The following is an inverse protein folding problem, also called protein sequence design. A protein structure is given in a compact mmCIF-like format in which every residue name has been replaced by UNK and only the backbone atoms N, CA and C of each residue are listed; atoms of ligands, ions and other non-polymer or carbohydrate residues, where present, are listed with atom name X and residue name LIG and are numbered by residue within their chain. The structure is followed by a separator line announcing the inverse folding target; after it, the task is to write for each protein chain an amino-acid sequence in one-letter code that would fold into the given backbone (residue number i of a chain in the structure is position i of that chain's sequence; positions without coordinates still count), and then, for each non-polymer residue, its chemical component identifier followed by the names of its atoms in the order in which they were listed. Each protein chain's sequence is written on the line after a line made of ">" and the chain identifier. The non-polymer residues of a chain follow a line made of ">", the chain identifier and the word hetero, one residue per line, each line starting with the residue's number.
data_IF_058644042476
#
_entry.id   IF_058644042476
#
_cell.length_a   1.000
_cell.length_b   1.000
_cell.length_c   1.000
_cell.angle_alpha   90.00
_cell.angle_beta   90.00
_cell.angle_gamma   90.00
#
_symmetry.space_group_name_H-M   'P 1'
#
loop_
_entity.id
_entity.type
_entity.pdbx_description
1 polymer ?
#
# COMPACT_ATOMS: atom_id res chain seq x y z
N UNK A 1 -4.70 17.54 13.80
CA UNK A 1 -5.90 17.47 13.17
C UNK A 1 -6.70 18.71 13.82
N UNK A 2 -7.46 19.15 13.19
CA UNK A 2 -8.67 20.15 13.63
C UNK A 2 -8.13 21.43 14.67
N UNK A 3 -6.53 22.07 14.07
CA UNK A 3 -6.40 23.00 14.79
C UNK A 3 -5.88 23.94 13.36
N UNK A 4 -5.33 25.18 13.84
CA UNK A 4 -4.83 26.31 12.98
C UNK A 4 -3.81 25.75 12.13
N UNK A 5 -2.97 24.65 12.84
CA UNK A 5 -1.67 24.01 12.33
C UNK A 5 -2.24 22.72 11.43
N UNK A 6 -3.05 22.66 11.00
CA UNK A 6 -2.97 21.19 10.63
C UNK A 6 -2.56 20.87 9.23
N UNK A 7 -1.30 21.06 9.04
CA UNK A 7 -0.77 20.50 7.87
C UNK A 7 -0.06 19.34 7.60
N UNK A 8 -0.38 18.46 6.74
CA UNK A 8 0.57 17.15 6.58
C UNK A 8 1.34 17.39 5.10
N UNK A 9 2.65 16.85 5.22
CA UNK A 9 3.82 17.14 4.21
C UNK A 9 4.15 15.78 4.16
N UNK A 10 3.45 15.27 3.16
CA UNK A 10 3.89 13.88 1.98
C UNK A 10 5.17 13.95 0.84
N UNK A 11 6.28 13.63 1.16
CA UNK A 11 7.48 13.07 0.24
C UNK A 11 6.43 12.33 -0.74
N UNK A 12 6.07 12.48 -2.20
CA UNK A 12 6.10 11.48 -3.16
C UNK A 12 7.55 11.01 -3.48
N UNK A 13 8.00 9.66 -3.30
CA UNK A 13 8.89 9.55 -3.49
C UNK A 13 8.56 8.38 -4.98
N UNK A 14 7.21 8.55 -5.92
CA UNK A 14 7.17 7.61 -6.61
C UNK A 14 6.89 5.81 -6.31
N UNK A 15 7.12 5.17 -5.27
CA UNK A 15 6.97 4.23 -4.80
C UNK A 15 5.76 3.30 -4.57
N UNK A 16 4.85 4.35 -5.05
CA UNK A 16 3.38 4.02 -4.49
C UNK A 16 2.79 3.35 -3.59
N UNK A 17 3.74 4.47 -2.77
CA UNK A 17 3.67 4.07 -1.42
C UNK A 17 3.05 5.77 -0.64
N UNK A 18 3.02 6.71 -1.33
CA UNK A 18 2.34 8.29 -0.62
C UNK A 18 1.27 8.01 -0.36
N UNK A 19 0.18 7.27 -1.34
CA UNK A 19 -0.75 6.93 -0.35
C UNK A 19 -1.08 6.41 1.26
N UNK A 20 -0.36 5.18 1.32
CA UNK A 20 0.27 4.55 2.49
C UNK A 20 0.39 5.40 3.99
N UNK A 21 1.29 6.48 3.14
CA UNK A 21 2.25 6.87 3.87
C UNK A 21 1.17 8.49 4.69
N UNK A 22 0.16 9.01 3.41
CA UNK A 22 -0.34 9.65 3.77
C UNK A 22 -1.67 9.26 4.66
N UNK A 23 -2.49 8.39 4.53
CA UNK A 23 -3.13 7.44 5.31
C UNK A 23 -2.36 7.25 7.42
N UNK A 24 -1.13 6.92 7.41
CA UNK A 24 -0.25 7.15 8.35
C UNK A 24 0.19 7.96 8.92
N UNK A 25 0.46 9.56 8.08
CA UNK A 25 -0.02 10.94 8.55
C UNK A 25 -1.05 11.18 8.98
N UNK A 26 -2.06 11.02 8.85
CA UNK A 26 -3.31 11.30 8.69
C UNK A 26 -3.76 10.54 10.03
N UNK A 27 -3.59 9.29 10.55
CA UNK A 27 -3.70 8.36 11.43
C UNK A 27 -2.99 9.63 12.67
N UNK A 28 -1.63 9.44 12.64
CA UNK A 28 -0.93 10.08 13.42
C UNK A 28 -1.38 11.55 14.00
N UNK A 29 -1.81 12.18 13.01
CA UNK A 29 -2.69 13.67 13.14
C UNK A 29 -3.48 13.74 14.14
N UNK A 30 -4.45 12.54 13.87
CA UNK A 30 -5.55 12.30 14.77
C UNK A 30 -4.84 11.75 16.18
N UNK A 31 -3.98 11.53 16.48
CA UNK A 31 -3.37 11.07 17.65
C UNK A 31 -3.52 9.88 17.90
N UNK A 32 -2.91 9.04 16.69
CA UNK A 32 -2.84 7.63 16.71
C UNK A 32 -1.23 7.16 16.43
N UNK A 33 -0.78 6.43 17.77
CA UNK A 33 0.37 6.50 17.60
C UNK A 33 1.08 4.81 16.68
N UNK A 34 2.34 5.42 16.31
CA UNK A 34 3.19 3.85 15.96
C UNK A 34 3.16 3.02 17.04
N UNK A 35 2.47 1.62 16.49
CA UNK A 35 2.61 0.54 16.87
C UNK A 35 4.11 0.35 17.91
N UNK A 36 4.01 -0.28 18.92
CA UNK A 36 4.92 -0.49 20.49
C UNK A 36 5.49 1.08 20.48
N UNK A 37 5.22 2.09 20.03
CA UNK A 37 5.34 3.51 20.94
C UNK A 37 3.65 3.73 21.87
N UNK A 38 4.09 5.02 22.63
CA UNK A 38 3.32 5.12 23.61
C UNK A 38 2.09 4.72 23.97
N UNK A 39 0.66 4.82 23.74
CA UNK A 39 -0.66 4.66 23.82
C UNK A 39 -0.53 3.22 23.13
N UNK A 40 0.37 3.03 21.86
CA UNK A 40 0.11 1.73 21.44
C UNK A 40 1.25 0.94 21.56
N UNK A 41 1.74 1.09 22.65
CA UNK A 41 3.26 0.00 23.25
C UNK A 41 2.80 -1.65 23.32
N UNK A 42 2.28 -2.00 23.62
CA UNK A 42 0.94 -3.35 24.04
C UNK A 42 1.23 -3.77 22.31
N UNK A 43 1.44 -3.11 21.10
CA UNK A 43 1.28 -3.89 20.15
C UNK A 43 2.76 -4.25 19.46
N UNK A 44 2.79 -5.41 18.65
CA UNK A 44 4.17 -5.56 18.35
C UNK A 44 4.50 -4.53 17.41
N UNK A 45 5.49 -3.24 17.64
CA UNK A 45 6.22 -2.48 16.22
C UNK A 45 6.29 -3.80 15.26
N UNK A 46 6.28 -4.46 15.52
CA UNK A 46 6.89 -5.59 14.12
C UNK A 46 6.35 -6.07 13.39
N UNK A 47 5.33 -6.30 11.82
CA UNK A 47 4.27 -7.27 11.50
C UNK A 47 4.04 -6.89 10.22
N UNK A 48 4.14 -5.84 9.55
CA UNK A 48 4.04 -4.57 8.29
C UNK A 48 2.51 -4.40 8.45
N UNK A 49 1.82 -4.21 9.71
CA UNK A 49 0.97 -3.13 9.93
C UNK A 49 1.04 -1.75 9.17
N UNK A 50 0.01 -0.91 8.69
CA UNK A 50 0.62 0.79 8.26
C UNK A 50 1.53 1.70 9.48
N UNK A 51 0.49 1.22 10.74
CA UNK A 51 1.49 1.97 12.03
C UNK A 51 2.58 1.55 12.10
N UNK A 52 3.02 0.12 12.22
CA UNK A 52 4.28 -0.67 12.36
C UNK A 52 5.15 -0.30 11.54
N UNK A 53 6.00 -1.02 12.15
CA UNK A 53 7.85 -1.29 11.86
C UNK A 53 8.14 -2.32 10.37
N UNK A 54 8.50 -2.08 9.41
CA UNK A 54 9.37 -2.80 8.86
C UNK A 54 8.10 -2.77 7.56
N UNK A 55 8.33 -3.95 6.43
CA UNK A 55 7.77 -3.90 5.20
C UNK A 55 6.71 -4.41 5.37
N UNK A 56 5.29 -3.39 5.20
CA UNK A 56 3.91 -3.88 5.13
C UNK A 56 3.58 -4.71 4.57
N UNK A 57 2.81 -5.89 5.19
CA UNK A 57 2.31 -6.95 4.79
C UNK A 57 0.78 -6.48 3.68
N UNK A 58 1.01 -7.31 2.69
CA UNK A 58 -0.16 -7.04 1.55
C UNK A 58 -1.53 -8.39 1.61
N UNK A 59 -3.06 -8.07 2.21
CA UNK A 59 -3.72 -6.63 2.17
C UNK A 59 -2.81 -5.74 3.53
N UNK A 60 -3.08 -4.54 2.84
CA UNK A 60 -2.36 -3.54 4.07
C UNK A 60 -3.29 -3.83 5.12
N UNK A 61 -2.93 -4.19 6.28
CA UNK A 61 -3.96 -3.96 7.64
C UNK A 61 -3.67 -3.12 8.34
N UNK A 62 -4.65 -3.15 9.32
CA UNK A 62 -4.39 -2.38 10.31
C UNK A 62 -4.19 -2.89 11.90
N UNK A 63 -3.18 -2.40 12.59
CA UNK A 63 -3.39 -3.38 14.22
C UNK A 63 -4.61 -3.69 14.68
N UNK A 64 -4.55 -4.23 15.53
CA UNK A 64 -5.85 -3.96 16.54
C UNK A 64 -5.59 -2.73 17.35
N UNK A 65 -4.36 -2.49 18.00
CA UNK A 65 -4.33 -1.00 18.47
C UNK A 65 -4.42 0.07 17.77
N UNK A 66 -3.94 0.25 16.53
CA UNK A 66 -4.31 0.99 15.35
C UNK A 66 -5.66 1.12 15.12
N UNK A 67 -6.91 0.21 14.68
CA UNK A 67 -8.01 0.55 15.03
C UNK A 67 -8.85 0.76 16.13
N UNK A 68 -8.37 0.37 17.13
CA UNK A 68 -8.47 0.95 18.58
C UNK A 68 -8.08 2.59 18.71
N UNK A 69 -7.27 2.85 18.64
CA UNK A 69 -6.47 4.30 18.86
C UNK A 69 -7.26 5.00 17.90
N UNK A 70 -7.92 4.60 16.92
CA UNK A 70 -8.47 5.18 15.38
C UNK A 70 -9.87 5.45 15.80
N UNK A 71 -10.60 4.61 16.58
CA UNK A 71 -11.88 4.58 17.00
C UNK A 71 -12.63 5.54 17.85
N UNK A 72 -11.67 6.04 18.95
CA UNK A 72 -11.39 6.77 19.91
C UNK A 72 -11.14 8.09 20.00
N UNK A 73 -9.79 8.11 18.69
CA UNK A 73 -9.28 9.35 18.36
C UNK A 73 -10.41 10.13 17.28
N UNK A 74 -11.19 9.60 16.28
CA UNK A 74 -11.80 10.17 15.41
C UNK A 74 -13.34 10.08 16.07
N UNK A 75 -13.69 9.23 17.15
CA UNK A 75 -15.54 9.76 17.68
C UNK A 75 -15.16 11.19 18.48
N UNK A 76 -14.25 11.14 18.88
CA UNK A 76 -13.57 12.94 19.90
C UNK A 76 -13.39 14.37 18.80
N UNK A 77 -13.42 13.87 17.28
CA UNK A 77 -12.96 14.55 16.19
C UNK A 77 -14.14 15.68 15.68
N UNK A 78 -15.29 16.03 16.44
CA UNK A 78 -16.20 16.86 15.96
C UNK A 78 -16.23 17.72 14.25
N UNK A 79 -15.09 18.45 13.98
CA UNK A 79 -14.41 19.04 13.12
C UNK A 79 -14.53 17.97 11.46
N UNK A 80 -14.61 16.81 11.98
CA UNK A 80 -14.36 15.70 10.75
C UNK A 80 -15.63 15.14 10.70
N UNK A 81 -16.31 14.40 12.10
CA UNK A 81 -17.50 13.41 11.85
C UNK A 81 -18.92 14.58 11.70
N UNK A 82 -18.83 15.95 11.69
CA UNK A 82 -19.74 16.82 11.49
C UNK A 82 -19.53 17.16 9.72
N UNK A 83 -18.59 17.03 9.23
CA UNK A 83 -18.95 16.77 7.87
C UNK A 83 -19.10 15.64 6.88
N UNK A 84 -18.48 14.40 7.48
CA UNK A 84 -18.61 12.94 7.01
C UNK A 84 -20.46 12.72 6.90
N UNK A 85 -20.85 13.39 7.33
CA UNK A 85 -22.47 13.56 6.59
C UNK A 85 -23.08 14.22 5.69
N UNK A 86 -22.25 14.43 4.89
CA UNK A 86 -22.65 14.89 3.85
C UNK A 86 -21.35 14.10 2.98
N UNK A 87 -21.75 12.53 2.86
CA UNK A 87 -21.00 11.70 1.96
C UNK A 87 -21.09 12.14 0.90
N UNK A 88 -19.90 12.42 -0.32
CA UNK A 88 -19.38 12.17 -1.57
C UNK A 88 -20.13 11.45 -1.61
N UNK A 89 -20.97 10.93 -2.94
CA UNK A 89 -21.52 9.31 -3.71
C UNK A 89 -20.26 9.55 -5.15
N UNK A 90 -19.10 9.99 -4.83
CA UNK A 90 -18.49 9.39 -5.80
C UNK A 90 -18.20 8.32 -5.90
N UNK A 91 -18.26 7.25 -6.70
CA UNK A 91 -16.99 6.15 -6.64
C UNK A 91 -15.79 6.02 -6.62
N UNK A 92 -15.69 5.75 -5.47
CA UNK A 92 -13.84 5.33 -5.91
C UNK A 92 -13.46 4.73 -6.96
N UNK A 93 -12.80 5.50 -7.77
CA UNK A 93 -12.12 5.35 -9.08
C UNK A 93 -11.45 3.82 -8.89
N UNK A 94 -11.69 2.83 -10.01
CA UNK A 94 -10.31 1.78 -9.70
C UNK A 94 -8.87 1.69 -9.75
N UNK A 95 -8.23 1.53 -9.66
CA UNK A 95 -6.79 1.41 -9.80
C UNK A 95 -6.12 1.94 -10.82
N UNK A 96 -5.79 2.55 -11.17
CA UNK A 96 -4.76 2.96 -12.62
C UNK A 96 -4.01 1.80 -12.92
N UNK A 97 -4.37 1.44 -14.40
CA UNK A 97 -3.40 0.43 -15.06
C UNK A 97 -2.02 0.90 -14.91
N UNK A 98 -1.26 0.08 -14.44
CA UNK A 98 0.28 -0.32 -14.72
C UNK A 98 1.11 -1.32 -15.07
N UNK A 99 2.52 -0.79 -15.70
CA UNK A 99 2.32 -1.92 -16.25
C UNK A 99 3.78 -1.77 -15.98
N UNK A 100 4.77 -3.03 -16.45
CA UNK A 100 6.37 -3.60 -15.51
C UNK A 100 7.20 -1.76 -15.66
N UNK A 101 7.02 -2.07 -17.17
CA UNK A 101 8.18 -0.96 -17.34
C UNK A 101 7.84 0.37 -16.53
N UNK A 102 6.88 1.12 -16.54
CA UNK A 102 6.32 2.25 -15.68
C UNK A 102 6.61 2.03 -14.61
N UNK A 103 6.46 0.64 -13.90
CA UNK A 103 6.49 0.82 -12.57
C UNK A 103 8.34 0.48 -11.79
N UNK A 104 9.01 -0.34 -12.76
CA UNK A 104 10.43 -0.01 -12.22
C UNK A 104 10.93 0.92 -13.04
N UNK A 105 10.28 1.92 -13.43
CA UNK A 105 11.20 2.76 -14.35
C UNK A 105 10.79 4.11 -12.93
N UNK A 106 10.25 4.01 -12.15
CA UNK A 106 9.79 4.94 -10.77
C UNK A 106 10.94 4.83 -10.64
N UNK A 107 11.99 3.54 -9.94
CA UNK A 107 12.60 3.22 -9.11
C UNK A 107 14.25 3.37 -9.94
N UNK A 108 13.88 4.28 -11.15
CA UNK A 108 15.22 4.17 -12.45
C UNK A 108 15.98 2.74 -12.93
N UNK A 109 15.26 1.63 -13.07
CA UNK A 109 14.86 0.27 -13.17
C UNK A 109 14.59 -0.18 -13.89
N UNK A 110 14.82 -1.52 -14.91
CA UNK A 110 14.31 -1.52 -16.11
C UNK A 110 13.98 -3.23 -15.52
N UNK A 111 12.39 -4.15 -15.98
CA UNK A 111 11.48 -4.55 -15.89
C UNK A 111 12.81 -6.16 -15.81
N UNK A 112 12.77 -7.05 -14.56
CA UNK A 112 13.78 -8.17 -15.33
C UNK A 112 13.04 -8.89 -16.58
N UNK A 113 14.14 -9.84 -17.26
CA UNK A 113 14.31 -10.54 -18.27
C UNK A 113 13.16 -12.18 -17.89
N UNK A 114 12.72 -12.55 -18.74
CA UNK A 114 12.17 -13.82 -18.15
C UNK A 114 13.12 -15.00 -17.48
N UNK A 115 13.94 -15.12 -17.38
CA UNK A 115 15.08 -15.75 -16.56
C UNK A 115 15.27 -15.00 -15.60
N UNK A 116 15.14 -13.79 -15.00
CA UNK A 116 15.21 -12.92 -13.57
C UNK A 116 13.78 -12.94 -12.88
N UNK A 117 12.87 -12.76 -14.04
CA UNK A 117 11.86 -12.78 -13.69
C UNK A 117 11.58 -14.64 -12.55
N UNK A 118 11.55 -15.49 -13.34
CA UNK A 118 11.53 -17.03 -12.98
C UNK A 118 12.29 -17.45 -11.64
N UNK A 119 13.18 -16.22 -11.38
CA UNK A 119 14.11 -16.79 -10.06
C UNK A 119 14.12 -16.24 -8.71
N UNK A 120 13.72 -14.48 -9.27
CA UNK A 120 13.44 -13.76 -8.03
C UNK A 120 11.63 -13.21 -8.17
N UNK A 121 10.96 -13.70 -8.90
CA UNK A 121 9.41 -13.35 -8.67
C UNK A 121 8.77 -15.03 -8.19
N UNK A 122 8.43 -15.76 -7.19
CA UNK A 122 8.63 -16.80 -7.12
C UNK A 122 6.78 -17.13 -7.34
N UNK A 123 6.51 -17.83 -8.29
CA UNK A 123 5.16 -18.53 -8.94
C UNK A 123 4.72 -19.55 -7.53
N UNK A 124 4.75 -19.36 -6.44
CA UNK A 124 4.08 -20.28 -5.47
C UNK A 124 2.82 -20.09 -5.13
N UNK A 125 1.85 -21.07 -6.20
CA UNK A 125 0.30 -20.51 -6.09
C UNK A 125 -0.36 -20.28 -4.55
N UNK A 126 0.33 -20.73 -3.33
CA UNK A 126 -0.18 -20.52 -2.13
C UNK A 126 0.06 -19.29 -1.92
N UNK A 127 1.11 -18.69 -2.25
CA UNK A 127 1.35 -16.97 -1.41
C UNK A 127 1.38 -15.62 -2.48
N UNK A 128 -0.07 -14.98 -2.11
CA UNK A 128 -0.05 -13.85 -3.04
C UNK A 128 1.17 -13.18 -4.33
N UNK A 129 0.79 -13.62 -5.29
CA UNK A 129 1.44 -13.52 -6.28
C UNK A 129 1.84 -12.22 -6.63
N UNK A 130 1.49 -10.65 -6.04
CA UNK A 130 2.48 -9.79 -6.19
C UNK A 130 2.66 -8.90 -5.45
N UNK A 131 3.84 -10.17 -4.22
CA UNK A 131 4.64 -9.06 -3.13
C UNK A 131 6.06 -9.18 -3.99
N UNK A 132 6.68 -9.87 -5.05
CA UNK A 132 8.00 -10.40 -5.30
C UNK A 132 7.72 -9.31 -6.85
N UNK A 133 7.89 -8.27 -7.40
CA UNK A 133 8.36 -7.99 -8.33
C UNK A 133 9.91 -7.57 -8.50
N UNK A 134 10.30 -7.83 -9.36
CA UNK A 134 11.93 -8.26 -9.90
C UNK A 134 12.21 -6.99 -10.94
N UNK A 135 12.77 -6.18 -10.72
CA UNK A 135 13.04 -5.25 -11.46
C UNK A 135 14.61 -5.44 -11.27
N UNK A 136 15.18 -4.65 -12.22
CA UNK A 136 17.09 -4.64 -12.35
C UNK A 136 17.35 -3.48 -12.49
N UNK A 137 17.53 -2.97 -11.58
CA UNK A 137 18.79 -1.65 -11.35
C UNK A 137 20.10 -1.55 -11.79
N UNK A 138 21.04 -0.51 -11.97
CA UNK A 138 22.14 -0.28 -12.09
C UNK A 138 22.97 -1.25 -11.72
N UNK A 139 23.28 -1.66 -10.30
CA UNK A 139 24.08 -2.52 -9.47
C UNK A 139 23.46 -3.42 -8.80
N UNK A 140 21.97 -3.53 -8.54
CA UNK A 140 21.46 -4.83 -8.39
C UNK A 140 20.26 -4.84 -8.45
N UNK A 141 19.73 -6.15 -8.34
CA UNK A 141 17.88 -6.63 -8.31
C UNK A 141 17.31 -6.02 -7.43
N UNK A 142 16.12 -5.27 -7.42
CA UNK A 142 15.01 -4.96 -6.47
C UNK A 142 13.90 -5.77 -6.34
N UNK A 143 13.66 -6.47 -4.96
CA UNK A 143 12.23 -7.34 -5.31
C UNK A 143 11.20 -6.39 -4.34
N UNK A 144 10.02 -5.84 -5.21
CA UNK A 144 9.38 -5.11 -4.78
C UNK A 144 7.88 -5.69 -4.68
N UNK A 145 7.24 -5.19 -3.85
CA UNK A 145 5.63 -5.10 -3.77
C UNK A 145 5.19 -4.27 -5.15
N UNK A 146 3.72 -4.93 -5.70
CA UNK A 146 3.59 -4.74 -6.89
C UNK A 146 2.43 -3.86 -6.87
N UNK A 147 2.16 -2.31 -7.34
CA UNK A 147 0.49 -1.77 -6.85
C UNK A 147 -0.27 -2.39 -7.43
N UNK A 148 -1.51 -1.91 -6.96
CA UNK A 148 -2.74 -2.23 -7.60
C UNK A 148 -3.12 -1.52 -8.72
N UNK A 149 -3.17 -2.47 -9.61
CA UNK A 149 -3.07 -2.27 -11.09
C UNK A 149 -2.17 -2.43 -11.97
N UNK A 150 -0.89 -2.86 -11.02
CA UNK A 150 0.15 -3.27 -12.03
C UNK A 150 -0.39 -4.82 -12.67
N UNK A 151 0.05 -4.96 -13.89
CA UNK A 151 0.35 -6.17 -15.08
C UNK A 151 0.78 -7.20 -14.25
N UNK A 152 0.16 -8.56 -13.76
CA UNK A 152 0.66 -9.61 -12.99
C UNK A 152 0.84 -10.59 -13.81
N UNK A 153 -0.56 -10.81 -14.83
CA UNK A 153 -0.31 -12.14 -15.93
C UNK A 153 -1.59 -11.93 -16.84
N UNK A 154 -1.74 -12.93 -17.16
CA UNK A 154 -2.78 -13.06 -18.75
C UNK A 154 -3.88 -14.27 -18.03
N UNK A 155 -4.66 -14.31 -18.53
CA UNK A 155 -6.01 -15.16 -18.26
C UNK A 155 -5.03 -16.71 -19.42
N UNK A 156 -5.97 -18.06 -19.18
CA UNK A 156 -5.28 -18.90 -19.75
C UNK A 156 -5.92 -18.85 -21.29
N UNK A 157 -6.96 -18.35 -21.81
CA UNK A 157 -6.91 -17.48 -23.03
C UNK A 157 -6.25 -16.06 -23.78
N UNK A 158 -5.61 -15.68 -23.12
CA UNK A 158 -4.58 -14.61 -23.30
C UNK A 158 -5.92 -13.37 -23.49
N UNK A 159 -6.80 -13.22 -23.28
CA UNK A 159 -8.51 -12.31 -23.56
C UNK A 159 -8.17 -11.51 -22.79
N UNK A 160 -7.78 -11.47 -21.90
CA UNK A 160 -8.27 -10.55 -20.20
C UNK A 160 -6.67 -10.78 -19.44
N UNK A 161 -6.23 -9.23 -19.67
CA UNK A 161 -4.76 -8.86 -18.45
C UNK A 161 -5.33 -8.90 -17.23
N UNK A 162 -4.22 -9.94 -16.24
CA UNK A 162 -4.54 -9.41 -14.85
C UNK A 162 -3.83 -9.07 -14.02
N UNK A 163 -4.35 -8.14 -12.87
CA UNK A 163 -3.67 -7.24 -12.38
C UNK A 163 -3.63 -7.31 -10.81
N UNK A 164 -2.36 -6.66 -10.19
CA UNK A 164 -2.55 -6.67 -8.82
C UNK A 164 -3.64 -5.82 -7.96
N UNK A 165 -4.24 -6.78 -7.05
CA UNK A 165 -5.42 -5.75 -6.55
C UNK A 165 -5.43 -6.82 -4.91
N UNK A 166 -4.79 -5.89 -3.94
CA UNK A 166 -4.75 -6.43 -2.37
C UNK A 166 -3.54 -7.64 -2.89
N UNK A 167 -2.52 -7.20 -2.83
CA UNK A 167 -1.62 -8.05 -3.07
C UNK A 167 -1.89 -9.82 -4.28
N UNK A 168 -2.76 -9.20 -4.56
CA UNK A 168 -3.56 -11.18 -5.48
C UNK A 168 -3.77 -10.71 -7.04
N UNK A 169 -2.68 -11.70 -7.73
CA UNK A 169 -3.38 -11.68 -9.25
C UNK A 169 -4.82 -11.85 -10.09
N UNK A 170 -5.50 -10.52 -9.70
CA UNK A 170 -6.54 -10.85 -10.23
C UNK A 170 -7.02 -10.47 -11.67
N UNK A 171 -8.46 -11.17 -12.35
CA UNK A 171 -8.53 -10.43 -13.41
C UNK A 171 -9.30 -9.62 -13.31
N UNK A 172 -8.73 -8.50 -14.41
CA UNK A 172 -9.06 -7.53 -14.63
C UNK A 172 -10.62 -7.53 -14.77
N UNK A 173 -11.80 -6.66 -14.16
CA UNK A 173 -13.24 -6.96 -14.97
C UNK A 173 -13.17 -5.72 -16.41
#
# INVERSE_FOLDING_TARGET
>A
MCTKDDLIVVHDDGMFSAENNLVRFFLHSAGVDYDGYGSAKQCCAFGGYLMGSGLPRLPLEFSHCTMRLAYGAFSHLTCITSKMSKKAHHPIPSPPKVTRHEFCGVFGAEPCDDKGMDKYEHKRSERYDCYAFCCKGLYKILELAGPDGLKCGEDLLYSKGKRCLLGRCKSSK
#
